data_IF_051313810030
#
_entry.id   IF_051313810030
#
_cell.length_a   1.000
_cell.length_b   1.000
_cell.length_c   1.000
_cell.angle_alpha   90.00
_cell.angle_beta   90.00
_cell.angle_gamma   90.00
#
_symmetry.space_group_name_H-M   'P 1'
#
loop_
_entity.id
_entity.type
_entity.pdbx_description
1 polymer ?
#
# COMPACT_ATOMS: atom_id res chain seq x y z
N UNK A 1 9.05 -23.70 2.18
CA UNK A 1 8.01 -22.95 2.81
C UNK A 1 7.70 -22.19 3.71
N UNK A 2 7.46 -22.94 4.85
CA UNK A 2 6.91 -22.38 6.43
C UNK A 2 8.79 -21.85 6.90
N UNK A 3 9.76 -21.91 6.34
CA UNK A 3 10.65 -21.35 7.21
C UNK A 3 11.36 -20.08 6.21
N UNK A 4 10.87 -19.85 4.62
CA UNK A 4 11.02 -18.59 4.02
C UNK A 4 9.58 -17.52 4.44
N UNK A 5 8.75 -17.93 5.06
CA UNK A 5 7.82 -16.70 5.14
C UNK A 5 8.63 -16.10 6.77
N UNK A 6 9.00 -17.31 7.30
CA UNK A 6 9.72 -16.90 9.22
C UNK A 6 10.95 -15.49 8.43
N UNK A 7 11.34 -16.23 7.43
CA UNK A 7 12.88 -15.66 7.22
C UNK A 7 12.74 -14.00 6.74
N UNK A 8 11.56 -13.70 5.78
CA UNK A 8 10.99 -13.11 5.49
C UNK A 8 10.11 -11.80 6.39
N UNK A 9 9.36 -11.97 7.62
CA UNK A 9 8.84 -11.57 8.03
C UNK A 9 10.05 -11.22 9.18
N UNK A 10 11.03 -11.72 9.42
CA UNK A 10 12.40 -11.29 10.37
C UNK A 10 13.21 -10.24 9.15
N UNK A 11 13.11 -10.04 8.04
CA UNK A 11 14.07 -9.34 7.51
C UNK A 11 15.29 -9.79 6.81
N UNK A 12 14.98 -11.22 7.36
CA UNK A 12 16.54 -12.36 6.75
C UNK A 12 16.83 -12.05 5.58
N UNK A 13 16.99 -11.45 4.34
CA UNK A 13 17.32 -11.70 3.54
C UNK A 13 18.31 -12.64 3.00
N UNK A 14 19.42 -12.46 3.69
CA UNK A 14 20.45 -14.27 3.49
C UNK A 14 19.86 -15.31 3.51
N UNK A 15 19.27 -15.88 4.90
CA UNK A 15 18.43 -16.90 4.51
C UNK A 15 17.20 -16.55 3.20
N UNK A 16 16.67 -15.51 2.79
CA UNK A 16 15.39 -15.97 1.62
C UNK A 16 16.20 -16.38 0.59
N UNK A 17 17.69 -15.40 0.51
CA UNK A 17 18.68 -15.77 -1.16
C UNK A 17 18.86 -17.32 -0.96
N UNK A 18 19.28 -17.74 0.28
CA UNK A 18 19.51 -19.25 0.42
C UNK A 18 18.63 -20.12 -0.18
N UNK A 19 17.48 -19.97 0.52
CA UNK A 19 16.27 -20.95 0.22
C UNK A 19 15.78 -20.53 -1.46
N UNK A 20 15.88 -19.47 -1.69
CA UNK A 20 15.21 -19.30 -3.46
C UNK A 20 16.48 -20.03 -4.58
N UNK A 21 18.07 -20.00 -4.09
CA UNK A 21 18.80 -20.58 -4.64
C UNK A 21 18.66 -22.03 -4.37
N UNK A 22 18.62 -22.71 -3.73
CA UNK A 22 18.42 -24.32 -3.18
C UNK A 22 16.87 -24.56 -4.36
N UNK A 23 15.78 -24.20 -3.98
CA UNK A 23 14.25 -24.04 -4.41
C UNK A 23 14.18 -23.06 -5.18
N UNK A 24 14.00 -21.99 -6.61
CA UNK A 24 13.72 -21.46 -6.92
C UNK A 24 12.16 -20.96 -6.81
N UNK A 25 11.64 -22.52 -7.38
CA UNK A 25 9.70 -22.44 -7.24
C UNK A 25 9.87 -21.64 -6.27
N UNK A 26 10.15 -21.69 -5.19
CA UNK A 26 9.53 -20.80 -3.46
C UNK A 26 9.13 -19.47 -3.99
N UNK A 27 9.58 -18.87 -5.11
CA UNK A 27 9.28 -17.46 -5.59
C UNK A 27 7.72 -17.52 -5.74
N UNK A 28 6.95 -18.45 -6.37
CA UNK A 28 5.60 -18.78 -6.56
C UNK A 28 4.26 -19.63 -5.58
N UNK A 29 5.26 -19.96 -4.14
CA UNK A 29 4.58 -20.95 -3.56
C UNK A 29 3.78 -19.51 -2.70
N UNK A 30 2.74 -20.29 -1.90
CA UNK A 30 1.82 -19.74 -0.94
C UNK A 30 1.79 -19.82 0.32
N UNK A 31 1.67 -18.97 1.20
CA UNK A 31 1.58 -18.98 3.22
C UNK A 31 0.93 -19.68 2.98
N UNK A 32 1.30 -21.18 4.09
CA UNK A 32 0.11 -22.21 4.85
C UNK A 32 -0.40 -21.45 6.49
N UNK A 33 -1.46 -21.96 6.62
CA UNK A 33 -1.63 -21.49 8.62
C UNK A 33 -0.66 -23.04 9.09
N UNK A 34 -0.22 -22.51 10.25
CA UNK A 34 -0.01 -20.97 11.18
C UNK A 34 1.12 -20.10 10.67
N UNK A 35 0.71 -18.36 10.20
CA UNK A 35 -0.02 -17.70 11.12
C UNK A 35 -1.55 -17.45 9.89
N UNK A 36 -2.51 -17.51 10.56
CA UNK A 36 -4.14 -17.17 9.42
C UNK A 36 -3.51 -15.61 9.21
N UNK A 37 -2.96 -15.06 9.11
CA UNK A 37 -2.87 -13.70 8.68
C UNK A 37 -2.10 -13.72 8.09
N UNK A 38 -1.02 -14.64 7.32
CA UNK A 38 -0.36 -14.50 5.46
C UNK A 38 -1.44 -15.65 4.74
N UNK A 39 -2.11 -16.27 5.29
CA UNK A 39 -2.45 -17.68 4.17
C UNK A 39 -3.09 -17.58 3.36
N UNK A 40 -2.28 -18.14 2.35
CA UNK A 40 -2.21 -17.78 0.82
C UNK A 40 -1.50 -16.88 0.16
N UNK A 41 -1.17 -15.75 0.73
CA UNK A 41 -0.34 -14.78 0.42
C UNK A 41 0.95 -15.21 -0.73
N UNK A 42 1.34 -14.27 -1.22
CA UNK A 42 2.63 -14.69 -2.25
C UNK A 42 3.45 -14.19 -0.97
N UNK A 43 5.12 -14.60 -1.45
CA UNK A 43 6.57 -14.21 -0.56
C UNK A 43 6.77 -12.56 -0.71
N UNK A 44 6.46 -12.30 -1.97
CA UNK A 44 6.46 -10.66 -2.28
C UNK A 44 5.01 -10.12 -1.50
N UNK A 45 3.83 -10.10 -1.28
CA UNK A 45 2.79 -9.71 -0.69
C UNK A 45 3.32 -9.91 0.96
N UNK A 46 3.54 -10.93 1.65
CA UNK A 46 4.75 -10.83 3.30
C UNK A 46 5.58 -10.07 3.08
N UNK A 47 6.42 -10.05 2.03
CA UNK A 47 7.55 -9.07 2.23
C UNK A 47 7.07 -7.70 2.42
N UNK A 48 6.34 -6.99 1.16
CA UNK A 48 5.51 -6.03 1.56
C UNK A 48 4.60 -5.29 2.78
N UNK A 49 4.11 -6.41 3.22
CA UNK A 49 3.10 -6.18 4.29
C UNK A 49 4.11 -6.24 5.81
N UNK A 50 5.20 -6.83 5.48
CA UNK A 50 6.37 -6.62 6.95
C UNK A 50 6.87 -5.27 6.55
N UNK A 51 6.92 -4.83 5.76
CA UNK A 51 7.88 -3.29 5.80
C UNK A 51 9.47 -4.32 5.17
N UNK A 52 9.47 -5.10 4.81
CA UNK A 52 10.73 -5.64 4.40
C UNK A 52 11.23 -5.08 3.05
N UNK A 53 11.06 -3.71 2.58
CA UNK A 53 11.39 -3.87 0.88
C UNK A 53 13.03 -4.23 0.32
N UNK A 54 13.81 -4.33 1.05
CA UNK A 54 14.76 -5.22 0.35
C UNK A 54 14.48 -6.36 -0.18
N UNK A 55 13.80 -7.26 0.53
CA UNK A 55 13.47 -8.59 0.34
C UNK A 55 12.39 -8.60 -0.96
N UNK A 56 11.21 -7.71 -0.94
CA UNK A 56 10.42 -7.12 -1.71
C UNK A 56 11.37 -6.86 -3.43
N UNK A 57 12.08 -5.77 -3.03
CA UNK A 57 13.25 -5.55 -4.70
C UNK A 57 14.16 -6.95 -4.92
N UNK A 58 14.69 -7.97 -4.01
CA UNK A 58 15.01 -9.51 -4.40
C UNK A 58 14.09 -9.78 -5.08
N UNK A 59 12.84 -10.09 -4.62
CA UNK A 59 11.68 -11.29 -4.92
C UNK A 59 11.09 -10.52 -6.15
N UNK A 60 11.04 -9.05 -6.71
CA UNK A 60 10.89 -8.61 -8.09
C UNK A 60 11.90 -9.21 -8.76
N UNK A 61 13.46 -9.38 -8.75
CA UNK A 61 14.52 -9.50 -9.09
C UNK A 61 14.42 -11.21 -9.43
N UNK A 62 13.83 -11.61 -9.36
CA UNK A 62 13.43 -13.07 -9.28
C UNK A 62 12.00 -13.46 -9.76
N UNK A 63 11.61 -11.90 -10.60
CA UNK A 63 10.54 -12.54 -11.51
C UNK A 63 9.72 -13.24 -10.52
N UNK A 64 9.11 -12.23 -9.44
CA UNK A 64 7.56 -12.51 -8.31
C UNK A 64 6.36 -12.29 -9.46
N UNK A 65 5.23 -12.71 -9.36
CA UNK A 65 4.32 -12.00 -10.05
C UNK A 65 3.43 -11.08 -9.31
N UNK A 66 3.86 -10.10 -10.22
CA UNK A 66 3.09 -8.27 -9.62
C UNK A 66 1.60 -8.07 -9.71
N UNK A 67 0.81 -9.21 -10.38
CA UNK A 67 -0.34 -9.41 -10.39
C UNK A 67 -1.24 -10.41 -9.43
N UNK A 68 -0.57 -10.72 -8.45
CA UNK A 68 -0.81 -11.83 -7.77
C UNK A 68 -1.98 -11.39 -6.72
N UNK A 69 -3.00 -12.32 -6.39
CA UNK A 69 -4.29 -12.20 -5.71
C UNK A 69 -4.35 -13.39 -4.76
N UNK A 70 -4.85 -13.55 -3.39
CA UNK A 70 -4.99 -14.64 -2.56
C UNK A 70 -5.84 -15.48 -3.42
N UNK A 71 -6.19 -16.49 -3.19
CA UNK A 71 -7.33 -17.41 -3.49
C UNK A 71 -8.74 -17.47 -2.63
N UNK A 72 -10.54 -17.45 -3.12
CA UNK A 72 -11.16 -17.15 -2.24
C UNK A 72 -11.23 -17.78 -0.60
N UNK A 73 -10.68 -19.15 -1.42
CA UNK A 73 -10.38 -20.14 0.16
C UNK A 73 -9.48 -19.86 1.28
N UNK A 74 -8.93 -18.52 1.03
CA UNK A 74 -8.23 -17.89 1.80
C UNK A 74 -8.93 -17.13 2.70
N UNK A 75 -8.99 -15.95 1.89
CA UNK A 75 -9.96 -15.17 3.02
C UNK A 75 -11.16 -14.54 2.44
N UNK A 76 -11.92 -14.17 2.99
CA UNK A 76 -13.29 -13.47 2.38
C UNK A 76 -12.82 -11.91 2.13
N UNK A 77 -12.07 -11.30 1.84
CA UNK A 77 -11.35 -10.11 1.42
C UNK A 77 -10.04 -10.05 1.24
N UNK A 78 -10.18 -9.64 -0.17
CA UNK A 78 -8.74 -10.28 -0.59
C UNK A 78 -8.11 -8.62 -1.56
N UNK A 79 -6.83 -8.66 -1.98
CA UNK A 79 -6.84 -7.74 -2.55
C UNK A 79 -5.84 -7.74 -3.85
N UNK A 80 -5.22 -7.68 -4.98
CA UNK A 80 -3.88 -7.67 -5.65
C UNK A 80 -2.66 -7.16 -4.79
N UNK A 81 -1.75 -7.40 -5.22
CA UNK A 81 -0.45 -7.72 -4.38
C UNK A 81 0.14 -6.09 -4.52
N UNK A 82 -0.30 -5.26 -5.82
CA UNK A 82 0.00 -4.03 -6.20
C UNK A 82 -0.93 -3.39 -4.74
N UNK A 83 -2.36 -3.63 -4.94
CA UNK A 83 -2.66 -2.93 -3.51
C UNK A 83 -2.13 -2.67 -2.34
N UNK A 84 -1.71 -4.30 -1.63
CA UNK A 84 -0.59 -4.41 -0.58
C UNK A 84 0.38 -3.10 -1.10
N UNK A 85 0.98 -3.13 -2.27
CA UNK A 85 2.12 -2.23 -2.29
C UNK A 85 1.78 -0.80 -1.99
N UNK A 86 0.14 -0.49 -2.30
CA UNK A 86 -0.08 0.86 -2.45
C UNK A 86 -0.10 1.32 -1.15
N UNK A 87 -0.77 0.38 0.08
CA UNK A 87 -0.88 0.61 1.18
C UNK A 87 0.14 0.74 2.08
N UNK A 88 1.16 0.30 1.56
CA UNK A 88 2.57 0.07 2.48
C UNK A 88 3.47 1.77 2.38
N UNK A 89 2.99 1.97 0.73
CA UNK A 89 3.77 3.14 0.74
C UNK A 89 3.16 4.69 1.13
N UNK A 90 1.46 4.45 1.57
CA UNK A 90 1.02 5.39 2.26
C UNK A 90 1.09 4.72 3.41
N UNK A 91 1.34 3.98 4.54
CA UNK A 91 1.31 3.93 5.57
C UNK A 91 2.82 4.01 6.19
N UNK A 92 3.96 4.15 4.57
CA UNK A 92 5.17 4.38 5.06
C UNK A 92 6.02 5.84 4.98
N UNK A 93 4.98 6.42 4.56
CA UNK A 93 5.01 8.09 4.59
C UNK A 93 5.03 9.03 6.00
N UNK A 94 5.73 10.11 5.37
CA UNK A 94 6.42 10.69 7.10
C UNK A 94 5.30 11.72 7.65
N UNK A 95 4.62 10.80 8.18
CA UNK A 95 2.77 11.28 8.59
C UNK A 95 2.92 11.21 10.18
N UNK A 96 2.44 11.74 11.20
CA UNK A 96 2.02 12.03 12.45
C UNK A 96 1.02 11.99 13.25
N UNK A 97 0.63 11.84 14.65
CA UNK A 97 -0.39 11.78 15.15
C UNK A 97 -0.12 13.15 16.21
N UNK A 98 -1.08 14.07 16.24
CA UNK A 98 -1.21 15.05 17.41
C UNK A 98 -2.50 15.25 18.21
N UNK A 99 -2.19 14.86 19.42
CA UNK A 99 -3.20 14.58 20.55
C UNK A 99 -2.98 15.26 21.77
N UNK A 100 -3.77 15.81 21.99
CA UNK A 100 -3.47 16.82 23.57
C UNK A 100 -2.99 15.98 24.72
N UNK A 101 -2.91 14.83 24.87
CA UNK A 101 -2.03 13.92 25.48
C UNK A 101 -0.44 13.53 25.22
N UNK A 102 -0.18 13.64 23.98
CA UNK A 102 1.36 12.94 23.34
C UNK A 102 1.88 14.24 22.98
N UNK A 103 1.14 14.95 22.33
CA UNK A 103 1.24 15.85 21.52
C UNK A 103 1.79 15.39 20.16
N UNK A 104 2.54 15.95 19.16
CA UNK A 104 3.45 15.54 17.64
C UNK A 104 4.31 14.67 17.88
N UNK A 105 4.03 13.29 17.34
CA UNK A 105 4.69 12.62 17.42
C UNK A 105 4.77 11.81 16.08
N UNK A 106 5.72 12.19 15.15
CA UNK A 106 5.82 11.43 13.65
C UNK A 106 6.43 10.38 13.51
N UNK A 107 6.11 9.65 12.95
CA UNK A 107 5.96 8.35 12.22
C UNK A 107 7.07 8.20 11.10
N UNK A 108 7.98 6.95 10.54
CA UNK A 108 8.39 6.82 9.67
C UNK A 108 10.12 7.64 9.16
N UNK A 109 10.74 7.38 8.32
CA UNK A 109 11.67 7.98 8.17
C UNK A 109 11.86 8.45 6.42
N UNK A 110 12.48 9.20 5.81
CA UNK A 110 12.71 9.22 4.38
C UNK A 110 13.03 7.72 3.63
N UNK A 111 13.83 7.27 4.40
CA UNK A 111 14.65 5.96 4.04
C UNK A 111 13.32 5.00 3.39
N UNK A 112 12.74 5.25 4.60
CA UNK A 112 11.65 4.01 4.48
C UNK A 112 10.30 4.60 3.45
N UNK A 113 9.74 5.91 3.18
CA UNK A 113 9.37 6.47 2.56
C UNK A 113 9.60 6.03 1.05
N UNK A 114 10.66 6.24 0.91
CA UNK A 114 11.60 6.57 -0.25
C UNK A 114 11.74 4.60 -0.82
N UNK A 115 11.66 3.61 0.07
CA UNK A 115 11.81 2.64 -0.05
C UNK A 115 10.70 1.77 -0.62
N UNK A 116 9.58 1.95 0.48
CA UNK A 116 8.19 1.58 0.07
C UNK A 116 7.38 2.07 -1.33
N UNK A 117 7.90 3.75 -1.79
CA UNK A 117 7.57 3.86 -2.99
C UNK A 117 8.26 3.19 -3.97
N UNK A 118 9.74 2.88 -3.80
CA UNK A 118 10.46 2.61 -4.81
C UNK A 118 9.86 1.33 -5.18
N UNK A 119 9.08 0.12 -3.95
CA UNK A 119 8.97 -1.24 -4.84
C UNK A 119 7.52 -0.90 -5.40
N UNK A 120 6.44 0.05 -5.09
CA UNK A 120 5.22 -0.01 -5.55
C UNK A 120 5.66 0.94 -7.20
N UNK A 121 6.34 1.71 -7.55
CA UNK A 121 6.83 2.06 -8.50
C UNK A 121 7.28 1.36 -9.61
N UNK A 122 7.92 -0.02 -8.80
CA UNK A 122 9.02 -1.24 -9.56
C UNK A 122 8.17 -2.06 -9.86
N UNK A 123 6.92 -2.08 -9.39
CA UNK A 123 5.94 -3.18 -9.45
C UNK A 123 4.97 -2.96 -10.70
N UNK A 124 4.63 -1.62 -10.58
CA UNK A 124 3.83 -0.80 -11.97
C UNK A 124 4.91 -0.95 -13.24
N UNK A 125 6.02 0.14 -13.13
CA UNK A 125 6.96 -0.39 -14.02
C UNK A 125 7.43 -1.77 -14.84
N UNK A 126 6.47 -3.05 -14.21
CA UNK A 126 7.49 -4.41 -14.26
C UNK A 126 5.41 -4.85 -15.09
N UNK A 127 4.70 -3.74 -15.02
CA UNK A 127 3.49 -4.69 -15.57
C UNK A 127 2.19 -4.86 -14.41
N UNK A 128 2.37 -4.32 -13.40
CA UNK A 128 1.46 -4.48 -12.27
C UNK A 128 -0.10 -3.84 -12.62
N UNK A 129 -1.48 -4.55 -13.00
CA UNK A 129 -2.37 -3.84 -13.46
C UNK A 129 -3.03 -3.18 -12.26
N UNK A 130 -2.55 -1.74 -13.05
CA UNK A 130 -3.29 -0.65 -12.17
C UNK A 130 -5.00 -0.39 -12.12
N UNK A 131 -5.82 -1.41 -13.02
CA UNK A 131 -6.53 -1.67 -13.05
C UNK A 131 -7.30 -2.60 -12.32
N UNK A 132 -6.86 -3.87 -11.63
CA UNK A 132 -6.67 -4.84 -10.95
C UNK A 132 -7.53 -4.29 -9.68
N UNK A 133 -9.12 -4.53 -9.10
CA UNK A 133 -9.83 -4.43 -8.25
C UNK A 133 -9.60 -5.46 -7.15
N UNK A 134 -9.76 -5.00 -6.11
CA UNK A 134 -9.85 -6.00 -4.77
C UNK A 134 -11.34 -6.52 -4.90
N UNK A 135 -11.46 -7.49 -3.93
CA UNK A 135 -12.55 -9.05 -3.83
C UNK A 135 -14.25 -8.24 -3.62
N UNK A 136 -13.74 -6.63 -3.29
CA UNK A 136 -14.95 -5.92 -3.16
C UNK A 136 -15.62 -5.26 -4.44
N UNK A 137 -14.61 -4.62 -5.37
CA UNK A 137 -14.24 -4.36 -6.43
C UNK A 137 -13.68 -2.85 -6.36
N UNK A 138 -12.96 -2.00 -5.38
CA UNK A 138 -12.50 -1.09 -5.29
C UNK A 138 -11.00 -1.38 -5.52
N UNK A 139 -10.53 -0.41 -6.83
CA UNK A 139 -9.46 0.28 -7.64
C UNK A 139 -8.55 0.20 -6.80
N UNK A 140 -7.22 0.68 -7.07
CA UNK A 140 -6.18 0.96 -6.59
C UNK A 140 -6.37 2.68 -6.42
N UNK A 141 -7.11 3.20 -7.16
CA UNK A 141 -7.25 4.77 -6.43
C UNK A 141 -8.46 4.99 -5.54
N UNK A 142 -9.34 3.69 -5.39
CA UNK A 142 -10.49 3.86 -4.05
C UNK A 142 -9.42 3.39 -3.07
N UNK A 143 -8.20 2.13 -3.12
CA UNK A 143 -7.48 1.75 -2.34
C UNK A 143 -6.56 3.07 -1.81
N UNK A 144 -6.18 3.96 -2.40
CA UNK A 144 -5.26 4.88 -2.03
C UNK A 144 -5.79 5.88 -1.13
N UNK A 145 -6.66 6.02 -1.30
CA UNK A 145 -7.75 7.57 -0.87
C UNK A 145 -8.35 6.75 0.55
N UNK A 146 -8.57 5.25 0.65
CA UNK A 146 -8.71 4.65 1.90
C UNK A 146 -7.34 4.57 3.22
N UNK A 147 -6.11 4.46 2.23
CA UNK A 147 -4.81 4.50 3.46
C UNK A 147 -4.51 6.21 3.94
N UNK A 148 -4.63 6.62 2.67
CA UNK A 148 -4.37 8.12 3.18
C UNK A 148 -5.51 8.76 4.29
N UNK A 149 -6.51 8.69 3.97
CA UNK A 149 -7.58 9.18 5.14
C UNK A 149 -7.01 8.47 6.38
N UNK A 150 -6.46 7.29 6.27
CA UNK A 150 -6.21 6.88 7.92
C UNK A 150 -4.91 7.62 8.09
N UNK A 151 -3.86 8.40 7.35
CA UNK A 151 -2.90 9.17 8.02
C UNK A 151 -2.71 10.70 7.90
N UNK A 152 -4.20 11.34 6.98
CA UNK A 152 -4.11 12.08 7.14
C UNK A 152 -5.23 12.98 8.57
N UNK A 153 -5.73 14.46 8.52
CA UNK A 153 -6.23 14.57 9.55
C UNK A 153 -7.45 14.23 9.64
N UNK A 154 -8.58 13.82 10.50
CA UNK A 154 -9.90 13.51 10.63
C UNK A 154 -10.86 14.05 9.77
N UNK A 155 -11.78 14.05 9.30
CA UNK A 155 -13.18 14.85 8.68
C UNK A 155 -14.21 14.74 9.57
N UNK A 156 -14.57 15.61 10.30
CA UNK A 156 -15.69 15.19 10.93
C UNK A 156 -17.12 16.00 10.30
N UNK A 157 -18.14 15.20 9.77
CA UNK A 157 -19.18 15.62 8.46
C UNK A 157 -20.44 16.05 9.44
N UNK A 158 -20.73 15.53 11.02
CA UNK A 158 -21.54 16.44 11.60
C UNK A 158 -20.71 17.70 11.79
N UNK A 159 -19.82 18.12 12.18
CA UNK A 159 -19.20 19.58 12.37
C UNK A 159 -18.75 20.40 11.22
N UNK A 160 -18.84 19.66 10.19
CA UNK A 160 -18.12 20.48 8.98
C UNK A 160 -16.73 21.09 9.16
N UNK A 161 -15.98 19.95 10.41
CA UNK A 161 -14.81 20.28 10.20
C UNK A 161 -13.73 19.46 9.99
N UNK A 162 -12.59 20.19 9.55
CA UNK A 162 -11.19 19.00 10.15
C UNK A 162 -10.28 19.13 11.28
N UNK A 163 -9.99 18.24 11.77
CA UNK A 163 -9.44 17.67 13.27
C UNK A 163 -8.23 18.50 12.97
N UNK A 164 -7.27 18.69 14.01
CA UNK A 164 -5.97 18.56 14.67
C UNK A 164 -5.13 17.82 14.93
N UNK A 165 -6.09 16.86 14.62
CA UNK A 165 -5.19 14.95 15.07
C UNK A 165 -4.07 14.35 14.34
N UNK A 166 -3.50 15.14 13.10
CA UNK A 166 -2.81 14.73 12.36
C UNK A 166 -2.59 16.12 11.71
N UNK A 167 -0.78 16.37 11.32
CA UNK A 167 -0.75 17.72 10.28
C UNK A 167 -0.39 17.37 9.05
N UNK A 168 -0.82 18.07 8.41
CA UNK A 168 -0.28 17.97 6.93
C UNK A 168 1.09 18.74 6.57
N UNK A 169 2.39 18.01 7.20
CA UNK A 169 3.78 18.14 7.02
C UNK A 169 4.01 18.20 5.22
N UNK A 170 5.01 19.50 4.94
CA UNK A 170 5.30 19.41 3.42
C UNK A 170 6.23 18.19 3.01
N UNK A 171 6.52 17.22 4.00
CA UNK A 171 6.88 15.58 3.86
C UNK A 171 5.56 14.72 3.67
N UNK A 172 5.21 14.75 4.10
CA UNK A 172 3.98 13.87 4.26
C UNK A 172 3.04 14.43 2.56
N UNK A 173 3.24 15.49 2.26
CA UNK A 173 2.38 16.41 0.82
C UNK A 173 3.35 15.85 0.37
N UNK A 174 4.48 15.78 -0.20
CA UNK A 174 5.40 15.14 -0.74
C UNK A 174 5.45 13.87 -1.11
N UNK A 175 5.34 13.23 0.07
CA UNK A 175 5.40 11.25 0.06
C UNK A 175 3.68 11.12 -0.59
N UNK A 176 2.45 11.48 -0.53
CA UNK A 176 1.32 11.27 -0.96
C UNK A 176 1.42 11.68 -2.05
N UNK A 177 1.49 12.88 -2.46
CA UNK A 177 1.77 13.74 -3.90
C UNK A 177 2.42 12.47 -4.85
N UNK A 178 3.58 12.54 -4.31
CA UNK A 178 4.41 10.76 -5.32
C UNK A 178 3.46 9.92 -5.60
N UNK A 179 2.28 9.45 -4.71
CA UNK A 179 1.64 8.09 -4.91
C UNK A 179 1.12 8.39 -6.27
N UNK A 180 -0.18 9.38 -5.22
CA UNK A 180 -1.02 10.21 -6.46
C UNK A 180 -0.61 10.03 -7.65
N UNK A 181 0.16 11.21 -8.06
CA UNK A 181 0.64 11.58 -9.10
C UNK A 181 1.06 10.32 -10.26
N UNK A 182 2.16 8.88 -9.49
CA UNK A 182 2.37 8.22 -10.12
C UNK A 182 1.08 7.24 -10.93
N UNK A 183 0.25 7.11 -9.37
CA UNK A 183 -1.33 6.17 -9.99
C UNK A 183 -1.75 7.05 -11.28
N UNK A 184 -1.73 8.16 -11.10
CA UNK A 184 -2.24 8.95 -12.16
C UNK A 184 -1.50 8.92 -13.25
N UNK A 185 -0.53 9.03 -13.61
CA UNK A 185 0.55 9.20 -14.76
C UNK A 185 0.66 7.74 -15.32
N UNK A 186 0.01 6.45 -14.70
CA UNK A 186 -0.40 4.77 -15.22
C UNK A 186 -1.35 4.89 -15.12
N UNK A 187 -2.44 5.54 -15.32
CA UNK A 187 -3.52 5.22 -15.51
C UNK A 187 -4.63 4.57 -15.19
N UNK A 188 -4.66 5.11 -13.93
CA UNK A 188 -5.60 5.57 -12.78
C UNK A 188 -6.84 6.29 -13.06
N UNK A 189 -7.96 5.88 -13.15
CA UNK A 189 -9.27 7.27 -13.90
C UNK A 189 -9.18 7.97 -12.33
N UNK A 190 -8.72 9.44 -13.02
CA UNK A 190 -9.02 10.68 -12.31
C UNK A 190 -10.44 11.17 -11.58
N UNK A 191 -11.81 10.27 -13.41
CA UNK A 191 -12.79 10.52 -12.71
C UNK A 191 -13.41 9.86 -12.11
N UNK A 192 -12.79 8.51 -11.70
CA UNK A 192 -13.81 7.23 -11.41
C UNK A 192 -14.80 7.73 -10.01
N UNK A 193 -15.88 7.01 -10.67
CA UNK A 193 -17.48 7.33 -9.08
C UNK A 193 -17.65 6.40 -8.39
N UNK A 194 -17.74 7.56 -6.82
CA UNK A 194 -17.97 6.29 -6.10
C UNK A 194 -19.17 5.56 -5.90
N UNK A 195 -19.23 4.47 -6.11
CA UNK A 195 -20.22 3.30 -6.13
C UNK A 195 -21.21 3.62 -5.19
N UNK A 196 -21.01 4.33 -4.25
CA UNK A 196 -22.23 4.39 -2.95
C UNK A 196 -23.03 5.56 -3.00
N UNK A 197 -22.48 6.43 -4.25
CA UNK A 197 -23.08 8.37 -4.23
C UNK A 197 -23.39 8.68 -5.87
N UNK A 198 -22.84 7.98 -6.64
CA UNK A 198 -22.54 8.21 -8.12
C UNK A 198 -22.18 9.49 -9.03
N UNK A 199 -21.27 10.03 -7.56
CA UNK A 199 -20.19 11.57 -7.87
C UNK A 199 -18.93 10.48 -8.07
N UNK A 200 -18.08 12.03 -9.00
CA UNK A 200 -16.58 11.23 -8.98
C UNK A 200 -15.85 10.97 -7.53
N UNK A 201 -15.19 10.54 -7.60
CA UNK A 201 -14.65 10.21 -5.99
C UNK A 201 -13.76 11.92 -5.72
N UNK A 202 -13.25 12.13 -6.27
CA UNK A 202 -13.20 13.96 -6.20
C UNK A 202 -14.57 14.74 -5.41
N UNK A 203 -15.33 14.46 -6.42
CA UNK A 203 -16.92 15.53 -5.20
C UNK A 203 -17.16 14.75 -3.90
N UNK A 204 -16.98 13.18 -3.87
CA UNK A 204 -17.48 12.52 -2.67
C UNK A 204 -15.95 12.75 -1.56
N UNK A 205 -14.85 13.42 -2.08
CA UNK A 205 -14.13 13.42 -0.73
C UNK A 205 -14.26 15.31 -0.53
N UNK A 206 -14.51 15.60 -1.60
CA UNK A 206 -14.11 17.28 -1.66
C UNK A 206 -13.96 17.61 -0.63
N UNK A 207 -14.70 17.38 0.78
CA UNK A 207 -14.00 17.97 2.06
C UNK A 207 -13.36 17.62 3.02
N UNK A 208 -12.95 16.39 2.60
CA UNK A 208 -12.03 15.78 3.46
C UNK A 208 -10.26 16.11 2.84
N UNK A 209 -9.70 16.37 3.65
CA UNK A 209 -7.96 16.80 3.48
C UNK A 209 -7.49 15.89 2.26
N UNK A 210 -8.01 14.58 1.95
CA UNK A 210 -7.75 13.49 0.83
C UNK A 210 -7.61 14.34 -0.36
N UNK A 211 -9.09 15.35 -0.84
CA UNK A 211 -9.35 16.06 -2.00
C UNK A 211 -8.24 17.00 -2.47
N UNK A 212 -7.08 17.02 -1.79
CA UNK A 212 -6.03 18.02 -2.31
C UNK A 212 -4.88 16.80 -3.12
N UNK A 213 -5.10 15.62 -3.16
CA UNK A 213 -4.19 14.50 -3.63
C UNK A 213 -5.47 14.39 -5.12
N UNK A 214 -6.04 14.53 -5.21
CA UNK A 214 -7.40 13.66 -6.27
C UNK A 214 -7.04 14.94 -7.63
N UNK A 215 -6.81 15.89 -7.56
CA UNK A 215 -6.36 16.74 -8.61
C UNK A 215 -5.07 16.38 -9.13
N UNK A 216 -4.70 16.57 -10.18
CA UNK A 216 -3.14 16.57 -11.09
C UNK A 216 -2.48 17.93 -10.47
N UNK A 217 -1.01 17.36 -10.08
CA UNK A 217 0.04 18.71 -10.17
C UNK A 217 -0.33 19.40 -11.23
N UNK A 218 -0.43 20.28 -11.52
CA UNK A 218 0.23 21.33 -12.29
C UNK A 218 1.56 21.59 -13.04
#
# INVERSE_FOLDING_TARGET
MKKLFIAIRQGDINTVKILLEKKPELISCTAKQPPKKDHGQSPLQVAIKSGNFEIAEYFLDCGADVNFMEKESCYEWRMPVLQDAIMAAVMSSRWNTNDDIVGFREFNSKDKASKSFHVLKRMIDMGADISYCDSYGNSCLVRVILDARQILPTYYYKEDRIADDRIITNELKEDLTQIFDLLFQKGADINETDKRNNKTLYESYIKEPVAQFLTKSK
#
